data_IF_067770637690
#
_entry.id   IF_067770637690
#
_cell.length_a   1.000
_cell.length_b   1.000
_cell.length_c   1.000
_cell.angle_alpha   90.00
_cell.angle_beta   90.00
_cell.angle_gamma   90.00
#
_symmetry.space_group_name_H-M   'P 1'
#
loop_
_entity.id
_entity.type
_entity.pdbx_description
1 polymer ?
#
# COMPACT_ATOMS: atom_id res chain seq x y z
N UNK A 1 16.33 14.80 -13.12
CA UNK A 1 16.22 13.59 -12.42
C UNK A 1 15.13 12.59 -13.86
N UNK A 2 15.97 11.87 -14.83
CA UNK A 2 15.85 11.55 -15.91
C UNK A 2 14.55 9.96 -15.23
N UNK A 3 13.15 10.22 -15.92
CA UNK A 3 12.08 9.58 -15.24
C UNK A 3 12.05 8.74 -16.43
N UNK A 4 12.69 7.12 -16.22
CA UNK A 4 12.95 6.11 -17.25
C UNK A 4 11.99 6.23 -18.28
N UNK A 5 12.11 6.47 -19.55
CA UNK A 5 11.30 6.15 -20.90
C UNK A 5 10.32 5.34 -20.39
N UNK A 6 10.55 3.78 -19.82
CA UNK A 6 10.14 2.40 -19.48
C UNK A 6 9.02 2.30 -18.43
N UNK A 7 8.76 3.41 -17.60
CA UNK A 7 8.25 3.49 -16.45
C UNK A 7 7.10 2.54 -16.58
N UNK A 8 5.80 3.52 -17.64
CA UNK A 8 4.53 2.72 -18.23
C UNK A 8 4.11 1.13 -18.97
N UNK A 9 6.15 0.37 -19.07
CA UNK A 9 5.80 -0.24 -19.48
C UNK A 9 6.32 -1.38 -18.53
N UNK A 10 6.41 -1.32 -17.96
CA UNK A 10 6.93 -1.97 -16.43
C UNK A 10 6.17 -1.80 -15.50
N UNK A 11 5.07 -1.46 -15.43
CA UNK A 11 3.71 -1.53 -14.09
C UNK A 11 3.21 -2.81 -14.79
N UNK A 12 3.44 -3.17 -13.78
CA UNK A 12 2.50 -4.89 -13.85
C UNK A 12 1.25 -4.26 -14.45
N UNK A 13 1.38 -5.88 -15.39
CA UNK A 13 -0.05 -6.03 -15.74
C UNK A 13 -1.71 -6.06 -15.11
N UNK A 14 -1.61 -6.71 -13.93
CA UNK A 14 -2.30 -6.88 -12.88
C UNK A 14 -2.87 -5.35 -12.57
N UNK A 15 -2.90 -4.03 -12.75
CA UNK A 15 -3.48 -2.93 -12.70
C UNK A 15 -4.84 -2.74 -12.71
N UNK A 16 -5.47 -2.27 -11.49
CA UNK A 16 -7.15 -2.45 -11.80
C UNK A 16 -7.93 -3.56 -12.23
N UNK A 17 -7.31 -4.74 -11.77
CA UNK A 17 -8.06 -6.33 -11.93
C UNK A 17 -8.83 -5.91 -10.64
N UNK A 18 -10.01 -6.64 -10.84
CA UNK A 18 -10.74 -6.95 -10.07
C UNK A 18 -11.05 -8.89 -10.18
N UNK A 19 -10.08 -9.67 -9.00
CA UNK A 19 -10.20 -10.95 -8.65
C UNK A 19 -11.44 -11.44 -8.05
N UNK A 20 -12.45 -12.01 -8.23
CA UNK A 20 -13.45 -12.75 -7.39
C UNK A 20 -12.73 -13.90 -6.41
N UNK A 21 -13.44 -13.74 -5.10
CA UNK A 21 -13.24 -14.98 -4.45
C UNK A 21 -11.92 -15.49 -3.79
N UNK A 22 -10.91 -14.51 -3.77
CA UNK A 22 -9.47 -14.24 -3.67
C UNK A 22 -9.23 -15.20 -1.70
N UNK A 23 -10.35 -14.85 -1.16
CA UNK A 23 -10.70 -15.03 0.44
C UNK A 23 -12.04 -16.20 0.52
N UNK A 24 -12.11 -17.37 0.76
CA UNK A 24 -12.84 -17.68 1.00
C UNK A 24 -14.26 -17.23 2.09
N UNK A 25 -15.02 -17.65 2.22
CA UNK A 25 -15.90 -17.44 3.56
C UNK A 25 -15.47 -17.59 4.73
N UNK A 26 -14.82 -18.99 4.49
CA UNK A 26 -14.19 -19.54 5.79
C UNK A 26 -12.75 -19.12 6.46
N UNK A 27 -12.07 -18.65 4.75
CA UNK A 27 -10.63 -17.81 5.42
C UNK A 27 -11.31 -16.77 6.14
N UNK A 28 -11.86 -15.50 5.71
CA UNK A 28 -12.20 -14.92 5.72
C UNK A 28 -12.31 -14.35 7.21
N UNK A 29 -13.44 -15.76 7.90
CA UNK A 29 -13.82 -15.61 9.20
C UNK A 29 -13.27 -16.03 10.12
N UNK A 30 -11.52 -17.06 9.90
CA UNK A 30 -10.79 -17.27 10.44
C UNK A 30 -9.56 -16.18 10.58
N UNK A 31 -9.80 -15.53 9.63
CA UNK A 31 -8.52 -13.91 9.25
C UNK A 31 -9.22 -12.76 10.18
N UNK A 32 -10.49 -13.20 10.50
CA UNK A 32 -11.05 -11.82 10.92
C UNK A 32 -11.08 -11.78 12.68
N UNK A 33 -11.12 -13.27 13.08
CA UNK A 33 -10.82 -13.56 14.72
C UNK A 33 -9.50 -13.05 14.99
N UNK A 34 -8.63 -14.20 14.19
CA UNK A 34 -6.95 -13.74 14.46
C UNK A 34 -6.84 -12.06 14.83
N UNK A 35 -7.47 -10.99 13.68
CA UNK A 35 -7.44 -10.04 13.73
C UNK A 35 -7.97 -9.16 15.00
N UNK A 36 -9.20 -9.82 15.03
CA UNK A 36 -9.69 -9.13 16.19
C UNK A 36 -9.12 -9.81 17.66
N UNK A 37 -8.72 -10.38 17.74
CA UNK A 37 -7.79 -10.73 18.75
C UNK A 37 -7.00 -10.05 18.95
N UNK A 38 -6.20 -9.60 18.61
CA UNK A 38 -4.92 -8.52 17.93
C UNK A 38 -4.98 -7.24 18.69
N UNK A 39 -3.98 -6.71 19.33
CA UNK A 39 -4.46 -4.91 19.98
C UNK A 39 -4.46 -4.07 19.09
N UNK A 40 -5.22 -3.12 18.83
CA UNK A 40 -5.13 -2.02 17.86
C UNK A 40 -3.87 -1.22 17.64
N UNK A 41 -3.02 -1.40 16.63
CA UNK A 41 -1.40 -1.02 16.57
C UNK A 41 -1.15 0.52 16.81
N UNK A 42 -0.27 0.76 17.28
CA UNK A 42 0.05 2.70 17.50
C UNK A 42 0.40 2.78 15.81
N UNK A 43 -0.61 3.71 15.34
CA UNK A 43 -0.91 4.39 14.20
C UNK A 43 -0.56 5.53 13.99
N UNK A 44 -0.09 6.24 13.03
CA UNK A 44 -0.20 7.66 12.52
C UNK A 44 -1.57 8.00 12.31
N UNK A 45 -2.56 7.38 11.89
CA UNK A 45 -4.08 7.32 11.69
C UNK A 45 -4.61 6.95 12.48
N UNK A 46 -4.58 7.01 13.59
CA UNK A 46 -5.26 6.48 15.04
C UNK A 46 -6.79 6.96 15.14
N UNK A 47 -6.72 8.44 14.15
CA UNK A 47 -8.02 9.33 14.10
C UNK A 47 -8.71 8.88 13.22
N UNK A 48 -8.25 8.53 12.14
CA UNK A 48 -9.22 7.98 11.02
C UNK A 48 -9.51 6.62 10.95
N UNK A 49 -9.06 5.58 11.51
CA UNK A 49 -9.10 4.04 11.77
C UNK A 49 -9.38 3.58 13.00
N UNK A 50 -10.98 2.85 13.05
CA UNK A 50 -10.90 2.62 14.66
C UNK A 50 -9.92 1.10 15.11
N UNK A 51 -9.73 0.65 13.83
CA UNK A 51 -8.72 -0.56 13.92
C UNK A 51 -7.77 -0.36 12.84
N UNK A 52 -6.43 -0.02 13.27
CA UNK A 52 -4.92 -0.35 12.23
C UNK A 52 -4.12 -1.59 12.60
N UNK A 53 -3.66 -2.20 12.24
CA UNK A 53 -2.47 -3.59 12.51
C UNK A 53 -1.93 -3.31 11.48
N UNK A 54 -0.13 -2.66 11.70
CA UNK A 54 0.78 -3.00 10.33
C UNK A 54 1.11 -4.04 10.63
N UNK A 55 1.82 -4.73 9.68
CA UNK A 55 2.31 -6.01 9.63
C UNK A 55 2.20 -7.63 10.70
N UNK A 56 1.05 -7.72 10.65
CA UNK A 56 0.15 -8.72 11.60
C UNK A 56 0.54 -10.31 11.46
N UNK A 57 1.43 -9.84 10.17
CA UNK A 57 1.60 -11.36 9.51
C UNK A 57 1.39 -12.68 9.43
N UNK A 58 -0.14 -12.36 9.60
CA UNK A 58 -1.70 -13.48 9.44
C UNK A 58 -0.90 -14.13 8.17
N UNK A 59 -0.60 -13.48 7.35
CA UNK A 59 -0.36 -14.12 5.79
C UNK A 59 0.20 -15.55 6.27
N UNK A 60 1.29 -15.81 6.93
CA UNK A 60 2.30 -17.28 7.45
C UNK A 60 1.18 -18.26 8.27
N UNK A 61 -0.02 -17.51 8.90
CA UNK A 61 -1.23 -18.70 9.55
C UNK A 61 -1.40 -19.87 8.30
N UNK A 62 -0.34 -21.09 8.42
CA UNK A 62 -0.74 -22.13 7.27
C UNK A 62 -2.26 -22.66 7.14
N UNK A 63 -2.87 -21.98 8.16
CA UNK A 63 -4.74 -22.73 8.67
C UNK A 63 -5.39 -21.42 7.61
N UNK A 64 -4.72 -20.54 7.62
CA UNK A 64 -5.10 -19.08 6.64
C UNK A 64 -5.35 -19.59 5.00
N UNK A 65 -4.29 -20.30 4.43
CA UNK A 65 -3.73 -20.61 3.54
C UNK A 65 -3.70 -19.45 2.06
N UNK A 66 -3.23 -17.81 2.92
CA UNK A 66 -3.09 -16.99 2.07
C UNK A 66 -2.36 -16.96 1.09
N UNK A 67 -0.84 -17.28 1.80
CA UNK A 67 0.11 -17.42 1.17
C UNK A 67 0.34 -17.93 -0.04
N UNK A 68 -0.14 -19.18 0.00
CA UNK A 68 -0.64 -20.37 -1.11
C UNK A 68 -1.38 -19.56 -2.11
N UNK A 69 -2.68 -19.20 -1.63
CA UNK A 69 -3.58 -18.57 -2.62
C UNK A 69 -3.07 -17.51 -3.62
N UNK A 70 -2.19 -16.26 -2.89
CA UNK A 70 -1.52 -15.79 -3.55
C UNK A 70 -0.37 -15.90 -4.84
N UNK A 71 0.23 -16.85 -4.13
CA UNK A 71 1.01 -17.62 -5.06
C UNK A 71 0.36 -17.79 -5.88
N UNK A 72 -0.61 -18.78 -6.26
CA UNK A 72 -1.12 -19.14 -7.59
C UNK A 72 -1.61 -18.26 -8.12
N UNK A 73 -2.26 -17.15 -7.62
CA UNK A 73 -2.51 -16.15 -8.30
C UNK A 73 -1.37 -15.67 -8.91
N UNK A 74 -0.86 -15.40 -8.43
CA UNK A 74 0.50 -14.36 -8.75
C UNK A 74 1.72 -14.95 -8.34
N UNK A 75 2.13 -16.00 -9.45
CA UNK A 75 3.37 -16.82 -8.86
C UNK A 75 4.66 -16.34 -9.50
N UNK A 76 5.06 -14.85 -9.78
CA UNK A 76 6.21 -14.19 -9.77
C UNK A 76 6.28 -13.08 -8.95
N UNK A 77 5.47 -12.40 -7.64
CA UNK A 77 5.10 -12.14 -6.27
C UNK A 77 5.73 -12.96 -5.24
N UNK A 78 5.89 -12.11 -4.31
CA UNK A 78 5.91 -12.72 -2.86
C UNK A 78 5.18 -11.41 -1.96
N UNK A 79 4.32 -12.19 -0.80
CA UNK A 79 3.92 -11.29 0.22
C UNK A 79 5.17 -10.47 0.91
N UNK A 80 5.50 -9.21 0.63
CA UNK A 80 6.29 -8.32 1.64
C UNK A 80 5.92 -8.20 3.12
N UNK A 81 4.44 -8.05 3.12
CA UNK A 81 3.83 -7.29 4.19
C UNK A 81 2.28 -7.41 4.41
N UNK A 82 1.76 -7.48 5.55
CA UNK A 82 0.21 -7.05 5.46
C UNK A 82 -0.11 -5.87 5.90
N UNK A 83 -1.62 -5.56 6.06
CA UNK A 83 -2.03 -5.00 6.87
C UNK A 83 -3.89 -4.82 7.07
N UNK A 84 -4.56 -4.28 8.61
CA UNK A 84 -5.31 -4.54 8.32
C UNK A 84 -6.02 -3.31 8.79
N UNK A 85 -6.98 -2.56 8.67
CA UNK A 85 -7.79 -1.73 8.55
C UNK A 85 -9.25 -1.70 8.57
N UNK A 86 -9.92 -0.73 9.83
CA UNK A 86 -11.26 -1.02 10.38
C UNK A 86 -11.43 0.56 10.38
N UNK A 87 -12.50 1.02 9.53
CA UNK A 87 -13.06 2.42 9.55
C UNK A 87 -14.33 2.52 9.83
N UNK A 88 -15.35 3.50 10.38
CA UNK A 88 -16.41 3.74 10.79
C UNK A 88 -17.17 4.70 10.18
N UNK A 89 -18.43 5.10 10.62
CA UNK A 89 -18.87 6.49 9.70
C UNK A 89 -18.38 7.42 10.43
N UNK A 90 -17.91 7.88 11.53
CA UNK A 90 -17.45 8.79 11.69
C UNK A 90 -16.03 9.26 11.03
N UNK A 91 -15.46 8.54 10.66
CA UNK A 91 -14.30 8.85 9.47
C UNK A 91 -14.98 9.13 7.93
N UNK A 92 -14.31 10.48 8.12
CA UNK A 92 -14.41 10.74 6.93
C UNK A 92 -13.38 9.91 5.60
N UNK A 93 -13.61 9.87 4.03
CA UNK A 93 -12.54 9.19 3.60
C UNK A 93 -11.02 9.56 3.75
N UNK A 94 -10.01 8.67 2.70
CA UNK A 94 -9.12 8.97 3.20
C UNK A 94 -8.46 9.74 1.78
N UNK A 95 -8.12 11.07 1.74
CA UNK A 95 -7.89 11.79 -0.07
C UNK A 95 -7.06 11.09 -0.75
N UNK A 96 -6.98 11.57 -1.87
CA UNK A 96 -5.73 10.71 -2.84
C UNK A 96 -4.35 10.89 -2.40
N UNK A 97 -3.99 9.48 -2.44
CA UNK A 97 -2.43 9.47 -2.32
C UNK A 97 -1.77 8.72 -2.72
N UNK A 98 -0.77 8.21 -2.73
CA UNK A 98 -0.07 7.06 -3.21
C UNK A 98 0.75 6.52 -1.91
N UNK A 99 0.98 4.76 -1.71
CA UNK A 99 1.73 4.50 -1.02
C UNK A 99 3.61 4.39 -1.00
N UNK A 100 4.08 5.34 -1.77
CA UNK A 100 5.39 5.43 -1.61
C UNK A 100 5.80 6.06 -0.70
N UNK A 101 5.73 6.74 0.49
CA UNK A 101 5.99 6.76 1.84
C UNK A 101 6.30 5.54 2.73
N UNK A 102 5.66 4.22 2.06
CA UNK A 102 5.44 2.95 2.48
C UNK A 102 6.74 1.96 2.00
N UNK A 103 6.93 2.25 0.53
CA UNK A 103 7.91 1.42 0.41
C UNK A 103 8.99 2.14 -0.40
N UNK A 104 9.53 3.05 -0.77
CA UNK A 104 9.99 3.87 -1.25
C UNK A 104 11.31 3.39 -1.46
N UNK A 105 11.66 2.26 -0.49
CA UNK A 105 12.81 1.32 -0.09
C UNK A 105 13.10 0.55 -1.70
N UNK A 106 12.38 0.40 -2.72
CA UNK A 106 12.07 -0.54 -3.34
C UNK A 106 13.29 0.37 -4.17
N UNK A 107 14.24 -0.68 -5.30
CA UNK A 107 14.60 0.31 -6.60
C UNK A 107 13.45 0.49 -7.41
N UNK A 108 12.48 -0.14 -7.68
CA UNK A 108 11.41 -0.11 -8.39
C UNK A 108 10.30 -0.35 -8.16
N UNK A 109 9.86 0.44 -7.54
CA UNK A 109 8.64 0.76 -6.81
C UNK A 109 7.77 0.61 -7.26
N UNK A 110 7.70 0.96 -8.58
CA UNK A 110 6.50 1.18 -9.41
C UNK A 110 5.98 -0.93 -9.74
N UNK A 111 6.91 -1.54 -9.60
CA UNK A 111 6.73 -2.85 -9.71
C UNK A 111 5.83 -3.88 -7.98
N UNK A 112 5.80 -3.03 -7.21
CA UNK A 112 4.82 -3.39 -6.11
C UNK A 112 3.16 -3.28 -6.52
N UNK A 113 2.39 -4.61 -6.00
CA UNK A 113 1.42 -4.68 -6.07
C UNK A 113 0.79 -4.74 -4.82
N UNK A 114 0.07 -3.54 -4.46
CA UNK A 114 -1.42 -3.64 -3.35
C UNK A 114 -2.64 -4.88 -3.89
N UNK A 115 -2.75 -6.19 -2.78
CA UNK A 115 -4.08 -6.46 -3.05
C UNK A 115 -4.83 -6.15 -2.37
N UNK A 116 -5.58 -5.30 -2.48
CA UNK A 116 -6.64 -5.19 -1.48
C UNK A 116 -8.41 -5.68 -1.33
N UNK A 117 -8.38 -6.23 -0.34
CA UNK A 117 -9.08 -7.39 0.13
C UNK A 117 -10.34 -6.70 1.07
N UNK A 118 -11.57 -6.38 0.61
CA UNK A 118 -12.59 -6.02 1.91
C UNK A 118 -13.22 -7.34 2.18
N UNK A 119 -13.34 -7.26 3.66
CA UNK A 119 -13.95 -8.36 4.63
C UNK A 119 -15.10 -8.42 4.85
N UNK A 120 -16.09 -7.04 4.64
CA UNK A 120 -17.31 -6.88 3.96
C UNK A 120 -17.61 -6.47 2.55
N UNK A 121 -19.20 -6.35 2.51
CA UNK A 121 -19.07 -6.27 0.99
C UNK A 121 -19.07 -4.89 0.64
N UNK A 122 -18.39 -3.97 -0.07
CA UNK A 122 -18.16 -2.79 -0.85
C UNK A 122 -18.69 -2.61 -1.99
N UNK A 123 -20.09 -2.61 -2.38
CA UNK A 123 -20.78 -2.30 -3.85
C UNK A 123 -21.40 -1.17 -3.68
N UNK A 124 -21.45 -0.39 -2.90
CA UNK A 124 -22.51 0.77 -3.18
C UNK A 124 -21.77 2.07 -2.39
N UNK A 125 -22.25 2.70 -3.40
CA UNK A 125 -22.08 4.15 -2.89
C UNK A 125 -21.89 4.72 -1.39
N UNK A 126 -20.74 4.86 -0.51
CA UNK A 126 -20.92 5.24 0.92
C UNK A 126 -20.87 4.07 2.11
N UNK A 127 -20.28 2.73 0.82
CA UNK A 127 -19.88 1.77 1.94
C UNK A 127 -18.32 1.81 2.05
N UNK A 128 -17.71 2.82 1.46
CA UNK A 128 -16.27 2.59 2.30
C UNK A 128 -15.52 2.26 0.80
N UNK A 129 -15.66 1.73 -0.52
CA UNK A 129 -15.17 1.46 -1.67
C UNK A 129 -13.74 2.02 -1.86
N UNK A 130 -12.74 1.55 -2.38
CA UNK A 130 -11.52 2.15 -2.88
C UNK A 130 -11.81 2.59 -4.05
N UNK A 131 -11.62 3.42 -4.48
CA UNK A 131 -10.78 4.28 -5.82
C UNK A 131 -9.52 4.20 -6.52
N UNK A 132 -9.37 4.05 -7.48
CA UNK A 132 -7.97 3.96 -7.88
C UNK A 132 -7.92 5.02 -9.05
N UNK A 133 -7.23 5.68 -9.66
CA UNK A 133 -6.78 6.46 -10.80
C UNK A 133 -5.50 5.74 -11.55
N UNK A 134 -6.11 5.21 -12.92
CA UNK A 134 -5.40 4.69 -13.93
C UNK A 134 -5.20 5.54 -15.20
N UNK A 135 -5.08 6.60 -14.90
CA UNK A 135 -5.12 7.57 -16.53
C UNK A 135 -3.70 8.25 -16.45
N UNK A 136 -3.08 7.45 -17.60
CA UNK A 136 -2.04 8.35 -17.89
C UNK A 136 -1.24 9.50 -17.39
N UNK A 137 -1.91 10.40 -17.25
CA UNK A 137 -2.01 11.67 -16.58
C UNK A 137 -1.99 11.88 -15.05
N UNK A 138 -2.50 10.77 -14.69
CA UNK A 138 -2.58 10.59 -12.78
C UNK A 138 -0.92 10.13 -12.75
N UNK A 139 -0.97 8.99 -13.97
CA UNK A 139 0.44 8.35 -13.22
C UNK A 139 1.41 8.71 -13.46
N UNK A 140 1.37 10.12 -14.40
CA UNK A 140 2.44 11.18 -14.27
C UNK A 140 2.98 11.80 -13.38
N UNK A 141 1.50 12.18 -12.77
CA UNK A 141 1.46 13.13 -11.61
C UNK A 141 1.73 12.32 -10.29
N UNK A 142 1.22 11.23 -10.39
CA UNK A 142 2.09 10.56 -9.22
C UNK A 142 3.70 10.30 -9.25
N UNK A 143 4.22 10.27 -10.31
CA UNK A 143 6.01 10.24 -10.59
C UNK A 143 6.65 11.01 -9.79
N UNK A 144 6.09 12.46 -10.46
CA UNK A 144 6.34 13.76 -9.81
C UNK A 144 6.07 14.20 -8.25
N UNK A 145 5.04 13.17 -7.65
CA UNK A 145 5.18 12.67 -6.46
C UNK A 145 6.45 12.29 -5.86
N UNK A 146 6.33 11.06 -6.22
CA UNK A 146 7.26 10.09 -6.11
C UNK A 146 8.54 10.02 -6.06
N UNK A 147 8.99 11.13 -6.91
CA UNK A 147 10.38 11.95 -7.21
C UNK A 147 10.51 12.74 -6.30
N UNK A 148 9.49 13.99 -5.79
CA UNK A 148 9.71 14.17 -4.28
C UNK A 148 9.63 14.05 -3.49
N UNK A 149 8.99 12.58 -3.32
CA UNK A 149 9.16 11.90 -1.66
C UNK A 149 10.62 11.13 -1.37
N UNK A 150 10.99 10.88 -2.70
CA UNK A 150 12.32 10.11 -3.16
C UNK A 150 13.74 11.04 -2.40
N UNK A 151 13.44 12.33 -3.21
CA UNK A 151 14.31 13.46 -2.71
C UNK A 151 13.98 13.27 -1.49
N UNK A 152 13.19 13.74 -0.84
CA UNK A 152 13.20 13.89 0.76
C UNK A 152 13.48 12.93 1.24
N UNK A 153 13.47 11.82 1.26
CA UNK A 153 14.01 10.48 1.91
C UNK A 153 15.58 10.45 1.67
N UNK A 154 16.32 10.72 0.37
CA UNK A 154 17.16 10.98 0.38
C UNK A 154 18.39 11.89 1.33
N UNK A 155 17.50 13.09 1.19
CA UNK A 155 18.38 14.02 1.94
C UNK A 155 18.06 13.65 3.74
N UNK A 156 17.15 12.99 3.82
CA UNK A 156 17.48 12.36 5.36
C UNK A 156 18.50 11.81 5.60
N UNK A 157 19.33 10.87 4.32
CA UNK A 157 20.21 10.37 4.67
C UNK A 157 22.05 11.01 4.64
N UNK A 158 21.55 11.79 3.48
CA UNK A 158 22.75 12.84 2.68
C UNK A 158 22.27 14.16 2.79
N UNK A 159 22.12 15.12 3.73
CA UNK A 159 22.35 16.56 4.04
C UNK A 159 22.67 17.26 2.97
N UNK A 160 23.55 16.93 2.31
CA UNK A 160 24.37 17.54 1.18
C UNK A 160 23.31 17.84 0.05
N UNK A 161 22.10 16.89 -0.38
CA UNK A 161 20.77 16.85 -1.24
C UNK A 161 20.46 17.72 -1.02
N UNK A 162 20.34 18.82 -1.91
CA UNK A 162 19.20 20.68 -1.70
C UNK A 162 18.21 19.89 -1.30
N UNK A 163 17.49 20.92 -0.74
CA UNK A 163 15.86 20.93 -0.35
C UNK A 163 15.45 21.18 -1.80
N UNK A 164 14.01 20.31 -1.79
CA UNK A 164 13.08 20.55 -3.08
C UNK A 164 11.62 21.20 -2.27
N UNK A 165 11.24 21.80 -3.07
CA UNK A 165 9.85 22.14 -2.23
C UNK A 165 8.83 20.82 -2.35
N UNK A 166 7.76 20.59 -1.09
CA UNK A 166 7.02 19.22 -1.13
C UNK A 166 5.84 19.53 -1.96
N UNK A 167 5.73 18.49 -2.60
CA UNK A 167 4.80 18.09 -3.85
C UNK A 167 3.04 18.67 -2.84
N UNK A 168 2.26 19.24 -3.62
CA UNK A 168 1.32 19.87 -3.07
C UNK A 168 0.18 19.75 -4.51
N UNK A 169 -1.01 18.77 -4.41
CA UNK A 169 -1.61 18.84 -5.18
C UNK A 169 -2.89 19.75 -5.49
N UNK A 170 -2.94 20.43 -6.75
CA UNK A 170 -3.75 21.58 -6.87
C UNK A 170 -4.92 21.35 -6.90
N UNK A 171 -6.44 22.24 -6.98
CA UNK A 171 -7.41 21.81 -6.97
C UNK A 171 -8.10 21.24 -8.10
N UNK A 172 -7.15 21.73 -9.41
CA UNK A 172 -7.46 21.11 -10.71
C UNK A 172 -6.80 19.36 -11.11
N UNK A 173 -5.87 20.08 -10.21
CA UNK A 173 -5.37 17.62 -10.65
C UNK A 173 -6.31 17.20 -9.41
N UNK A 174 -6.93 17.57 -8.14
CA UNK A 174 -7.65 16.49 -7.51
C UNK A 174 -9.11 16.30 -8.16
N UNK A 175 -9.30 17.73 -9.10
CA UNK A 175 -10.80 17.16 -9.30
C UNK A 175 -10.66 16.55 -11.19
N UNK A 176 -9.33 16.37 -11.32
CA UNK A 176 -9.15 15.72 -12.52
C UNK A 176 -9.09 13.99 -11.93
N UNK A 177 -8.52 13.88 -10.90
CA UNK A 177 -8.32 12.14 -10.62
C UNK A 177 -10.12 12.26 -10.18
N UNK A 178 -10.51 13.29 -9.61
CA UNK A 178 -12.30 12.92 -8.98
C UNK A 178 -12.81 12.37 -10.47
N UNK A 179 -12.94 13.04 -11.37
CA UNK A 179 -13.14 12.65 -12.73
C UNK A 179 -12.98 11.57 -12.99
N UNK A 180 -11.75 10.92 -12.97
CA UNK A 180 -11.19 9.65 -13.96
C UNK A 180 -10.98 8.22 -13.12
N UNK A 181 -11.69 8.51 -11.65
CA UNK A 181 -11.18 7.22 -10.97
C UNK A 181 -12.04 6.33 -10.90
N UNK A 182 -11.18 5.26 -11.10
CA UNK A 182 -12.28 3.91 -11.06
C UNK A 182 -12.48 3.16 -9.54
N UNK A 183 -13.80 2.73 -9.39
CA UNK A 183 -14.71 2.56 -8.05
C UNK A 183 -15.37 1.17 -8.34
N UNK A 184 -14.30 0.45 -8.39
CA UNK A 184 -15.23 -0.78 -8.38
C UNK A 184 -16.00 -1.58 -6.78
N UNK A 185 -17.08 -2.31 -7.37
CA UNK A 185 -17.83 -2.72 -6.70
C UNK A 185 -17.39 -4.36 -6.59
N UNK A 186 -17.08 -4.35 -4.90
CA UNK A 186 -16.26 -5.53 -4.58
C UNK A 186 -17.28 -6.35 -3.70
N UNK A 187 -17.46 -7.80 -3.29
CA UNK A 187 -18.13 -8.46 -2.38
C UNK A 187 -16.80 -8.94 -1.16
N UNK A 188 -17.73 -9.16 -0.03
CA UNK A 188 -16.62 -9.80 1.18
C UNK A 188 -15.69 -10.69 0.55
N UNK A 189 -14.03 -10.62 0.16
CA UNK A 189 -13.47 -11.77 0.04
C UNK A 189 -12.77 -11.64 -1.64
N UNK A 190 -13.31 -10.62 -2.20
CA UNK A 190 -12.87 -10.17 -3.46
C UNK A 190 -11.83 -9.70 -3.30
N UNK A 191 -10.96 -9.38 -4.12
CA UNK A 191 -9.68 -8.49 -4.44
C UNK A 191 -9.69 -7.03 -5.27
N UNK A 192 -8.73 -6.43 -5.40
CA UNK A 192 -8.39 -5.21 -6.15
C UNK A 192 -7.28 -5.41 -6.26
N UNK A 193 -6.46 -5.47 -7.16
CA UNK A 193 -4.92 -5.47 -7.75
C UNK A 193 -4.75 -4.39 -8.32
N UNK A 194 -3.78 -3.56 -7.41
CA UNK A 194 -3.62 -2.30 -8.38
C UNK A 194 -1.80 -1.87 -7.69
N UNK A 195 -1.29 -0.85 -8.59
CA UNK A 195 0.00 -0.62 -8.49
C UNK A 195 0.21 0.38 -7.62
N UNK A 196 0.92 -0.18 -6.42
CA UNK A 196 1.06 1.31 -5.48
C UNK A 196 1.50 3.04 -6.11
N UNK A 197 1.90 2.74 -6.79
CA UNK A 197 2.46 3.89 -7.62
C UNK A 197 0.67 4.76 -7.96
N UNK A 198 0.00 3.99 -8.07
CA UNK A 198 -1.20 4.71 -8.38
C UNK A 198 -1.56 5.35 -7.44
N UNK A 199 -2.65 6.76 -7.92
CA UNK A 199 -3.61 7.40 -6.82
C UNK A 199 -4.54 6.71 -6.77
N UNK A 200 -4.66 6.48 -5.09
CA UNK A 200 -5.77 5.91 -4.78
C UNK A 200 -6.89 6.45 -3.71
N UNK A 201 -7.76 6.27 -3.13
CA UNK A 201 -8.62 7.03 -2.20
C UNK A 201 -9.56 6.03 -1.28
N UNK A 202 -10.03 6.12 -0.05
CA UNK A 202 -10.97 5.10 0.47
C UNK A 202 -12.35 6.61 0.22
N UNK A 203 -13.30 5.82 0.12
CA UNK A 203 -14.67 6.66 -0.50
C UNK A 203 -15.16 6.50 1.52
N UNK A 204 -16.16 7.88 1.32
CA UNK A 204 -16.54 8.38 2.23
C UNK A 204 -17.32 6.88 3.20
N UNK A 205 -17.35 6.30 4.19
CA UNK A 205 -18.70 5.39 4.83
C UNK A 205 -19.62 6.42 5.29
N UNK A 206 -20.88 5.70 5.27
CA UNK A 206 -22.24 6.72 5.37
C UNK A 206 -22.54 6.08 6.50
N UNK A 207 -22.60 4.63 6.55
CA UNK A 207 -23.34 3.61 7.42
C UNK A 207 -22.49 2.28 7.83
N UNK A 208 -22.85 1.84 8.71
CA UNK A 208 -21.80 0.75 9.24
C UNK A 208 -20.17 1.02 9.44
N UNK A 209 -19.46 -0.13 9.01
CA UNK A 209 -18.19 0.01 8.85
C UNK A 209 -17.72 -0.56 7.70
N UNK A 210 -16.07 -0.27 7.78
CA UNK A 210 -15.29 -1.40 6.76
C UNK A 210 -13.86 -1.74 6.84
N UNK A 211 -13.72 -2.93 6.85
CA UNK A 211 -12.80 -3.47 7.29
C UNK A 211 -12.28 -4.13 5.74
N UNK A 212 -10.66 -4.11 5.67
CA UNK A 212 -10.37 -4.58 4.75
C UNK A 212 -8.90 -5.01 5.23
N UNK A 213 -8.44 -6.09 4.81
CA UNK A 213 -7.05 -6.71 4.94
C UNK A 213 -6.51 -6.55 3.80
N UNK A 214 -5.05 -6.13 3.53
CA UNK A 214 -4.32 -5.32 2.42
C UNK A 214 -3.33 -6.12 2.57
N UNK A 215 -2.54 -7.19 1.25
CA UNK A 215 -1.67 -7.45 0.91
C UNK A 215 -0.51 -6.45 -0.03
N UNK A 216 0.93 -6.37 0.55
CA UNK A 216 1.71 -5.49 0.02
C UNK A 216 2.88 -6.45 -1.18
N UNK A 217 2.65 -6.83 -2.17
CA UNK A 217 3.51 -7.84 -2.61
C UNK A 217 4.59 -7.38 -3.55
N UNK A 218 6.25 -7.81 -3.74
CA UNK A 218 6.88 -7.98 -4.32
C UNK A 218 7.29 -8.76 -4.96
N UNK A 219 7.55 -8.34 -6.81
CA UNK A 219 8.40 -9.52 -7.35
C UNK A 219 9.40 -10.15 -7.02
N UNK A 220 9.65 -11.36 -6.86
CA UNK A 220 10.14 -12.20 -6.18
C UNK A 220 12.04 -12.19 -6.48
N UNK A 221 12.28 -11.08 -7.70
CA UNK A 221 13.66 -10.76 -8.00
C UNK A 221 13.70 -9.70 -7.42
N UNK A 222 12.80 -8.79 -6.69
CA UNK A 222 13.38 -7.02 -6.55
C UNK A 222 14.35 -7.17 -5.20
N UNK A 223 14.77 -5.68 -5.95
CA UNK A 223 15.97 -5.06 -5.14
C UNK A 223 15.27 -4.21 -4.10
N UNK A 224 16.36 -4.01 -3.21
CA UNK A 224 16.06 -3.09 -2.24
C UNK A 224 17.28 -2.18 -2.11
N UNK A 225 16.78 -0.84 -2.06
CA UNK A 225 18.14 0.43 -1.70
C UNK A 225 18.24 0.26 -0.19
N UNK A 226 19.39 0.35 -0.30
CA UNK A 226 19.99 0.36 1.33
C UNK A 226 19.73 1.85 1.41
N UNK A 227 20.20 2.81 0.76
CA UNK A 227 19.86 4.16 1.11
C UNK A 227 18.52 4.58 1.74
N UNK A 228 17.53 4.08 0.79
CA UNK A 228 16.31 4.41 1.20
C UNK A 228 15.84 3.42 2.30
N UNK A 229 16.09 2.23 2.68
CA UNK A 229 15.76 1.58 3.97
C UNK A 229 16.20 2.56 4.83
N UNK A 230 17.64 3.17 5.41
CA UNK A 230 18.14 3.29 6.18
C UNK A 230 17.34 4.99 6.08
N UNK A 231 16.91 5.61 5.33
CA UNK A 231 16.25 7.21 5.48
C UNK A 231 15.04 6.73 5.78
N UNK A 232 14.10 6.05 5.52
CA UNK A 232 12.67 5.03 6.08
C UNK A 232 12.88 4.60 7.49
N UNK A 233 13.91 4.19 8.16
CA UNK A 233 14.36 3.85 9.33
C UNK A 233 14.32 5.15 10.26
N UNK A 234 15.34 6.53 9.86
CA UNK A 234 15.42 7.22 10.32
C UNK A 234 14.09 8.24 10.86
N UNK A 235 13.59 8.17 9.95
CA UNK A 235 11.95 8.92 9.40
C UNK A 235 11.25 7.90 10.75
N UNK A 236 11.37 7.18 10.97
CA UNK A 236 10.66 6.09 11.73
C UNK A 236 9.23 5.48 11.31
N UNK A 237 9.32 5.45 9.88
CA UNK A 237 7.96 4.60 9.06
C UNK A 237 8.56 3.21 9.17
N UNK A 238 7.44 2.26 9.31
CA UNK A 238 7.15 0.93 8.93
C UNK A 238 8.34 -0.23 9.14
N UNK A 239 8.80 0.73 10.33
CA UNK A 239 10.10 0.03 11.66
C UNK A 239 10.20 -1.27 11.43
N UNK A 240 9.42 -2.53 11.29
CA UNK A 240 9.46 -3.61 11.18
C UNK A 240 9.90 -4.30 10.11
N UNK A 241 8.85 -3.84 8.80
CA UNK A 241 9.35 -4.61 7.77
C UNK A 241 10.74 -4.05 7.22
N UNK A 242 11.20 -2.37 7.61
CA UNK A 242 12.58 -2.39 7.24
C UNK A 242 13.55 -2.53 7.71
N UNK A 243 13.26 -2.87 9.35
CA UNK A 243 14.63 -3.56 9.94
C UNK A 243 14.72 -5.34 9.27
N UNK A 244 13.72 -5.45 9.01
CA UNK A 244 13.65 -7.43 8.42
C UNK A 244 13.91 -7.24 7.37
N UNK A 245 14.27 -6.38 6.18
CA UNK A 245 14.67 -6.15 5.37
C UNK A 245 16.46 -5.70 5.32
N UNK A 246 16.49 -4.69 6.26
CA UNK A 246 18.38 -4.35 6.40
C UNK A 246 18.52 -5.95 7.07
N UNK A 247 18.02 -6.26 8.02
CA UNK A 247 18.65 -7.56 8.58
C UNK A 247 19.09 -8.88 7.18
N UNK A 248 17.93 -9.11 6.71
CA UNK A 248 17.97 -10.22 4.99
C UNK A 248 19.00 -9.94 3.60
N UNK A 249 18.90 -8.27 3.73
CA UNK A 249 19.54 -8.07 2.50
C UNK A 249 20.83 -6.92 2.90
N UNK A 250 21.00 -6.39 3.96
CA UNK A 250 21.73 -5.21 4.68
C UNK A 250 22.14 -5.64 5.72
N UNK A 251 22.58 -6.96 6.51
CA UNK A 251 23.17 -7.08 8.03
C UNK A 251 24.15 -5.82 8.81
N UNK A 252 25.24 -5.90 7.50
CA UNK A 252 26.05 -4.39 7.94
C UNK A 252 25.50 -3.15 8.58
N UNK A 253 24.45 -3.09 8.00
CA UNK A 253 23.61 -1.36 7.97
C UNK A 253 22.97 -1.44 9.43
N UNK A 254 22.70 -2.30 10.60
CA UNK A 254 22.47 -2.53 11.51
C UNK A 254 23.71 -2.28 12.48
N UNK A 255 24.38 -2.50 12.50
CA UNK A 255 25.64 -2.29 13.30
C UNK A 255 26.45 -0.76 13.46
N UNK A 256 25.93 0.03 12.68
CA UNK A 256 26.59 1.59 12.28
C UNK A 256 25.18 2.29 12.69
N UNK A 257 24.34 2.20 14.18
CA UNK A 257 23.86 2.83 15.59
C UNK A 257 24.69 3.22 16.28
N UNK A 258 25.69 4.62 15.79
CA UNK A 258 26.17 5.55 16.82
C UNK A 258 25.69 7.04 16.66
#
# INVERSE_FOLDING_TARGET
>A
MHFRPDFLQNISPHHGEVVREVLSEETRKKLAARLDAMPNGQTWYADIYNKAIYGPQVFRDKDLNITETIEKLLPEYRILADLYLEKTPVDQGFPFHTDFDSIGFMERPEEMLTVWIPLMPVNEAGSGQLSIVMEEGAVRLSLIREANQLHSLLRVVDPSVPPHPPFQMTEQEYAYLERTKFTPSLDAGDALLFCNAFFHKSEDIREGSRAAYILRLVPKDAKFSRARLLGLKKLGQNLAVVNELLEQHYPDALESSD
#
